data_IF_467024211941
#
_entry.id   IF_467024211941
#
_cell.length_a   1.000
_cell.length_b   1.000
_cell.length_c   1.000
_cell.angle_alpha   90.00
_cell.angle_beta   90.00
_cell.angle_gamma   90.00
#
_symmetry.space_group_name_H-M   'P 1'
#
loop_
_entity.id
_entity.type
_entity.pdbx_description
1 polymer ?
#
# COMPACT_ATOMS: atom_id res chain seq x y z
N UNK A 1 27.18 -5.84 2.77
CA UNK A 1 27.97 -5.66 3.35
C UNK A 1 26.84 -4.77 4.26
N UNK A 2 26.30 -5.31 5.36
CA UNK A 2 25.41 -4.01 5.95
C UNK A 2 26.46 -2.64 6.61
N UNK A 3 26.02 -2.00 5.95
CA UNK A 3 26.19 -0.53 5.79
C UNK A 3 25.91 0.09 7.51
N UNK A 4 27.36 0.18 8.31
CA UNK A 4 27.28 0.45 9.45
C UNK A 4 26.27 1.96 9.70
N UNK A 5 25.58 1.98 9.97
CA UNK A 5 24.50 3.13 9.66
C UNK A 5 25.41 3.96 11.06
N UNK A 6 25.70 5.14 10.31
CA UNK A 6 26.33 5.99 11.24
C UNK A 6 25.46 6.77 12.18
N UNK A 7 25.81 6.34 13.60
CA UNK A 7 25.01 6.75 14.59
C UNK A 7 24.94 8.26 15.09
N UNK A 8 24.35 8.83 13.74
CA UNK A 8 24.33 10.46 13.76
C UNK A 8 23.67 11.25 14.91
N UNK A 9 22.94 10.40 15.75
CA UNK A 9 22.14 11.45 17.34
C UNK A 9 23.79 10.93 18.50
N UNK A 10 24.71 9.96 18.11
CA UNK A 10 25.87 10.08 18.71
C UNK A 10 26.71 11.06 18.96
N UNK A 11 26.64 12.05 17.56
CA UNK A 11 27.81 12.92 16.87
C UNK A 11 27.33 14.38 17.45
N UNK A 12 28.55 15.28 17.59
CA UNK A 12 28.14 16.46 18.03
C UNK A 12 27.82 17.05 16.94
N UNK A 13 27.35 18.48 16.72
CA UNK A 13 26.57 19.32 15.65
C UNK A 13 27.50 19.83 14.39
N UNK A 14 28.68 19.98 14.74
CA UNK A 14 30.27 20.25 14.46
C UNK A 14 30.19 19.03 13.90
N UNK A 15 30.62 17.69 14.12
CA UNK A 15 30.98 16.55 13.06
C UNK A 15 29.53 16.32 12.42
N UNK A 16 28.65 16.22 12.44
CA UNK A 16 27.54 15.86 11.92
C UNK A 16 27.98 16.91 10.22
N UNK A 17 27.85 18.10 10.74
CA UNK A 17 28.30 19.22 9.59
C UNK A 17 29.62 18.88 8.88
N UNK A 18 30.52 19.18 9.49
CA UNK A 18 31.94 17.91 8.46
C UNK A 18 31.45 16.40 7.64
N UNK A 19 30.96 15.84 8.31
CA UNK A 19 30.92 13.95 7.96
C UNK A 19 29.51 14.98 6.90
N UNK A 20 28.47 15.15 6.53
CA UNK A 20 27.42 15.94 5.69
C UNK A 20 28.42 16.95 5.06
N UNK A 21 29.34 17.58 4.94
CA UNK A 21 30.00 18.57 4.11
C UNK A 21 28.81 19.37 3.77
N UNK A 22 28.21 20.22 5.01
CA UNK A 22 27.54 20.96 5.29
C UNK A 22 27.74 22.19 6.15
N UNK A 23 26.81 22.99 6.23
CA UNK A 23 26.78 23.95 7.22
C UNK A 23 25.45 24.62 7.69
N UNK A 24 25.83 26.01 8.78
CA UNK A 24 24.71 26.75 8.96
C UNK A 24 23.97 27.65 7.96
N UNK A 25 24.55 27.63 6.95
CA UNK A 25 24.05 29.06 5.65
C UNK A 25 23.33 27.10 5.52
N UNK A 26 23.01 26.33 5.20
CA UNK A 26 22.81 25.54 4.61
C UNK A 26 23.21 25.15 3.01
N UNK A 27 22.74 24.15 2.25
CA UNK A 27 23.54 23.75 1.18
C UNK A 27 23.59 24.85 -0.20
N UNK A 28 24.30 24.96 -1.29
CA UNK A 28 24.28 25.68 -2.22
C UNK A 28 23.43 24.46 -3.31
N UNK A 29 22.74 25.68 -4.16
CA UNK A 29 21.62 25.02 -5.10
C UNK A 29 21.90 24.19 -6.02
N UNK A 30 23.22 24.01 -6.38
CA UNK A 30 23.98 23.07 -7.11
C UNK A 30 24.51 21.84 -6.48
N UNK A 31 24.89 22.17 -4.91
CA UNK A 31 25.17 21.08 -4.48
C UNK A 31 24.21 20.25 -3.84
N UNK A 32 22.63 20.60 -3.92
CA UNK A 32 21.71 19.83 -3.91
C UNK A 32 21.19 19.26 -5.08
N UNK A 33 21.24 19.91 -6.11
CA UNK A 33 21.21 19.38 -7.45
C UNK A 33 21.78 18.01 -7.52
N UNK A 34 23.06 17.84 -7.23
CA UNK A 34 24.53 16.96 -7.48
C UNK A 34 23.97 15.96 -6.18
N UNK A 35 23.81 16.48 -5.05
CA UNK A 35 23.45 15.31 -3.91
C UNK A 35 21.73 14.35 -4.26
N UNK A 36 20.66 15.35 -4.76
CA UNK A 36 19.57 14.61 -5.71
C UNK A 36 19.85 13.71 -7.02
N UNK A 37 20.77 13.77 -7.72
CA UNK A 37 21.16 12.90 -8.33
C UNK A 37 21.94 11.55 -7.95
N UNK A 38 23.03 11.57 -6.82
CA UNK A 38 23.22 10.92 -6.18
C UNK A 38 22.81 10.01 -4.91
N UNK A 39 21.93 10.39 -4.42
CA UNK A 39 21.21 10.13 -3.38
C UNK A 39 19.32 9.74 -3.99
N UNK A 40 18.94 9.87 -4.79
CA UNK A 40 17.84 9.84 -5.18
C UNK A 40 17.03 10.69 -4.71
N UNK A 41 15.56 11.11 -4.87
CA UNK A 41 14.72 11.44 -4.89
C UNK A 41 13.97 10.96 -2.99
N UNK A 42 13.62 11.78 -2.21
CA UNK A 42 13.27 11.92 -0.73
C UNK A 42 11.76 10.98 -0.97
N UNK A 43 11.20 10.27 -1.11
CA UNK A 43 10.31 9.37 -1.55
C UNK A 43 10.29 7.90 -1.13
N UNK A 44 9.48 7.35 -0.35
CA UNK A 44 9.17 5.91 0.15
C UNK A 44 9.23 5.37 -1.48
N UNK A 45 10.23 4.35 -1.50
CA UNK A 45 10.03 3.66 -3.19
C UNK A 45 8.51 2.95 -3.53
N UNK A 46 7.74 3.61 -4.19
CA UNK A 46 6.10 2.96 -4.53
C UNK A 46 6.59 1.12 -4.63
N UNK A 47 6.40 0.32 -5.10
CA UNK A 47 6.10 -0.70 -6.03
C UNK A 47 5.80 -0.29 -7.38
N UNK A 48 7.05 -1.00 -8.23
CA UNK A 48 6.94 -0.08 -9.40
C UNK A 48 5.70 0.02 -10.20
N UNK A 49 5.57 1.41 -10.40
CA UNK A 49 4.30 1.67 -11.45
C UNK A 49 4.16 0.92 -12.53
N UNK A 50 3.04 0.63 -13.08
CA UNK A 50 2.47 -0.08 -14.09
C UNK A 50 2.38 1.06 -15.45
N UNK A 51 3.65 0.45 -15.46
CA UNK A 51 3.76 1.16 -17.38
C UNK A 51 2.87 1.09 -18.50
N UNK A 52 2.67 2.25 -19.15
CA UNK A 52 1.57 2.11 -20.13
C UNK A 52 1.45 0.86 -20.53
N UNK A 53 2.36 0.11 -21.40
CA UNK A 53 2.46 -1.20 -21.99
C UNK A 53 2.42 -2.35 -21.20
N UNK A 54 2.78 -1.71 -19.52
CA UNK A 54 2.35 -3.36 -18.59
C UNK A 54 0.96 -3.34 -18.55
N UNK A 55 0.24 -2.27 -18.69
CA UNK A 55 -1.41 -1.91 -18.23
C UNK A 55 -2.40 -3.16 -19.70
N UNK A 56 -1.40 -2.67 -20.45
CA UNK A 56 -2.18 -2.83 -21.82
C UNK A 56 -1.57 -4.63 -21.95
N UNK A 57 -0.56 -4.93 -21.81
CA UNK A 57 0.00 -6.47 -21.83
C UNK A 57 -0.68 -7.31 -20.16
N UNK A 58 -1.23 -6.41 -19.31
CA UNK A 58 -1.46 -7.11 -18.41
C UNK A 58 -3.53 -7.65 -18.79
N UNK A 59 -3.83 -7.02 -19.38
CA UNK A 59 -5.32 -7.01 -19.78
C UNK A 59 -5.39 -8.78 -20.75
N UNK A 60 -4.12 -9.10 -21.57
CA UNK A 60 -4.08 -10.42 -21.93
C UNK A 60 -3.74 -11.71 -21.01
N UNK A 61 -3.59 -10.82 -19.80
CA UNK A 61 -3.03 -12.66 -18.86
C UNK A 61 -4.47 -13.20 -18.25
N UNK A 62 -5.69 -12.24 -18.85
CA UNK A 62 -6.42 -12.67 -18.47
C UNK A 62 -7.27 -14.06 -19.68
N UNK A 63 -7.43 -14.71 -18.41
CA UNK A 63 -8.26 -16.53 -18.58
C UNK A 63 -8.85 -16.18 -20.20
N UNK A 64 -10.11 -15.71 -20.16
CA UNK A 64 -11.00 -15.61 -21.09
C UNK A 64 -9.98 -14.87 -22.25
N UNK A 65 -9.45 -13.64 -22.42
CA UNK A 65 -8.66 -12.81 -23.37
C UNK A 65 -7.81 -13.76 -24.09
N UNK A 66 -6.93 -14.92 -23.23
CA UNK A 66 -6.14 -15.73 -23.52
C UNK A 66 -6.80 -17.18 -24.27
N UNK A 67 -8.08 -17.77 -23.62
CA UNK A 67 -8.53 -18.96 -24.57
C UNK A 67 -9.03 -18.38 -25.85
N UNK A 68 -9.80 -16.58 -26.15
CA UNK A 68 -10.64 -15.82 -27.28
C UNK A 68 -9.17 -15.68 -28.40
N UNK A 69 -8.21 -15.41 -27.75
CA UNK A 69 -6.82 -15.37 -28.49
C UNK A 69 -6.28 -16.87 -29.06
N UNK A 70 -6.47 -18.37 -28.55
CA UNK A 70 -6.37 -19.12 -28.97
C UNK A 70 -7.24 -19.72 -30.02
N UNK A 71 -8.80 -19.56 -29.43
CA UNK A 71 -9.99 -20.35 -30.93
C UNK A 71 -9.75 -18.97 -31.57
N UNK A 72 -9.01 -17.47 -31.98
CA UNK A 72 -9.24 -16.46 -33.06
C UNK A 72 -7.81 -17.42 -33.68
N UNK A 73 -6.59 -17.81 -33.24
CA UNK A 73 -5.56 -18.48 -33.87
C UNK A 73 -5.84 -19.94 -34.84
N UNK A 74 -6.53 -20.52 -33.75
CA UNK A 74 -7.47 -21.97 -34.88
C UNK A 74 -8.09 -21.54 -35.66
N UNK A 75 -9.12 -21.14 -35.51
CA UNK A 75 -10.05 -20.69 -36.66
C UNK A 75 -9.23 -19.48 -37.71
N UNK A 76 -8.44 -19.02 -37.44
CA UNK A 76 -7.25 -18.62 -38.93
C UNK A 76 -6.64 -19.77 -39.40
N UNK A 77 -5.86 -20.55 -38.69
CA UNK A 77 -5.59 -21.67 -39.41
C UNK A 77 -6.49 -22.40 -40.25
N UNK A 78 -7.78 -22.60 -39.79
CA UNK A 78 -8.75 -23.34 -40.76
C UNK A 78 -9.35 -22.54 -41.87
N UNK A 79 -9.35 -21.56 -41.27
CA UNK A 79 -9.68 -20.09 -42.85
C UNK A 79 -8.29 -20.28 -43.76
N UNK A 80 -7.41 -20.30 -43.50
CA UNK A 80 -6.39 -20.65 -44.21
C UNK A 80 -6.33 -21.94 -45.44
N UNK A 81 -6.75 -23.18 -44.57
CA UNK A 81 -6.79 -24.26 -45.21
C UNK A 81 -7.91 -24.44 -45.91
N UNK A 82 -9.25 -24.07 -45.67
CA UNK A 82 -10.75 -23.85 -46.09
C UNK A 82 -10.34 -23.11 -47.50
N UNK A 83 -9.55 -21.85 -47.24
CA UNK A 83 -9.42 -20.76 -48.42
C UNK A 83 -8.16 -21.74 -49.67
N UNK A 84 -7.85 -22.72 -49.31
CA UNK A 84 -6.92 -23.55 -50.49
C UNK A 84 -7.61 -24.99 -50.72
N UNK A 85 -9.22 -24.89 -50.13
CA UNK A 85 -9.74 -26.27 -50.41
C UNK A 85 -11.38 -25.66 -51.15
N UNK A 86 -11.36 -24.50 -50.81
CA UNK A 86 -13.26 -24.73 -51.56
C UNK A 86 -12.83 -23.05 -51.64
N UNK A 87 -13.13 -22.71 -53.16
CA UNK A 87 -13.78 -21.29 -53.53
C UNK A 87 -14.72 -20.49 -52.51
N UNK A 88 -14.40 -20.33 -51.85
CA UNK A 88 -15.04 -19.39 -50.94
C UNK A 88 -14.64 -17.93 -50.41
N UNK A 89 -15.20 -16.76 -50.26
CA UNK A 89 -14.75 -15.22 -50.49
C UNK A 89 -13.96 -15.06 -49.04
N UNK A 90 -12.80 -14.44 -49.12
CA UNK A 90 -12.30 -13.84 -48.23
C UNK A 90 -13.06 -14.14 -46.35
N UNK A 91 -13.78 -13.34 -46.78
CA UNK A 91 -14.75 -12.68 -45.27
C UNK A 91 -15.47 -13.87 -44.98
N UNK A 92 -15.83 -14.85 -46.06
CA UNK A 92 -16.80 -15.74 -45.22
C UNK A 92 -16.07 -17.33 -44.87
N UNK A 93 -14.64 -17.10 -45.03
CA UNK A 93 -13.54 -18.11 -45.14
C UNK A 93 -12.91 -17.83 -43.49
N UNK A 94 -12.77 -16.16 -43.10
CA UNK A 94 -12.06 -15.98 -41.85
C UNK A 94 -13.32 -15.44 -40.84
N UNK A 95 -14.41 -15.15 -40.97
CA UNK A 95 -15.47 -14.59 -40.56
C UNK A 95 -15.66 -14.71 -39.38
N UNK A 96 -15.28 -15.77 -38.69
CA UNK A 96 -14.86 -16.20 -37.15
C UNK A 96 -13.91 -15.81 -36.46
N UNK A 97 -13.12 -16.26 -36.93
CA UNK A 97 -11.43 -15.36 -36.34
C UNK A 97 -11.91 -13.89 -36.65
N UNK A 98 -11.84 -13.25 -37.65
CA UNK A 98 -12.06 -12.26 -37.77
C UNK A 98 -13.25 -11.13 -36.68
N UNK A 99 -14.24 -12.06 -36.27
CA UNK A 99 -15.23 -11.74 -35.13
C UNK A 99 -14.77 -11.91 -34.18
N UNK A 100 -14.15 -13.09 -33.41
CA UNK A 100 -13.48 -13.25 -32.34
C UNK A 100 -12.54 -12.01 -32.10
N UNK A 101 -11.04 -12.20 -32.83
CA UNK A 101 -10.56 -11.07 -32.91
C UNK A 101 -11.15 -9.45 -32.93
N UNK A 102 -12.00 -9.04 -33.46
CA UNK A 102 -12.79 -7.72 -33.06
C UNK A 102 -13.21 -7.67 -31.71
N UNK A 103 -13.48 -8.89 -30.91
CA UNK A 103 -14.18 -8.44 -29.59
C UNK A 103 -13.04 -8.79 -28.69
N UNK A 104 -12.24 -9.72 -28.58
CA UNK A 104 -10.83 -9.57 -28.14
C UNK A 104 -10.42 -8.49 -28.25
N UNK A 105 -10.28 -7.39 -29.48
CA UNK A 105 -9.65 -6.14 -29.57
C UNK A 105 -10.36 -5.21 -29.10
N UNK A 106 -11.76 -5.04 -28.79
CA UNK A 106 -12.74 -4.02 -28.04
C UNK A 106 -12.07 -4.18 -26.72
N UNK A 107 -12.47 -4.92 -26.45
CA UNK A 107 -12.54 -6.10 -24.67
C UNK A 107 -11.22 -5.56 -24.09
N UNK A 108 -9.53 -6.03 -25.17
CA UNK A 108 -8.40 -5.27 -24.70
C UNK A 108 -8.96 -3.41 -24.59
N UNK A 109 -8.98 -2.80 -25.67
CA UNK A 109 -8.86 -1.37 -25.42
C UNK A 109 -9.34 -0.84 -24.53
N UNK A 110 -11.06 -1.60 -24.13
CA UNK A 110 -11.91 -0.75 -23.26
C UNK A 110 -11.74 -0.65 -22.20
N UNK A 111 -10.84 -2.06 -21.72
CA UNK A 111 -10.10 -2.28 -20.33
C UNK A 111 -8.57 -1.29 -19.80
N UNK A 112 -8.07 -1.30 -21.39
CA UNK A 112 -6.76 -0.35 -21.14
C UNK A 112 -7.13 1.37 -20.95
N UNK A 113 -8.13 1.70 -21.54
CA UNK A 113 -8.52 2.97 -21.28
C UNK A 113 -9.16 2.91 -20.07
N UNK A 114 -9.69 2.39 -19.53
CA UNK A 114 -10.66 2.19 -18.33
C UNK A 114 -9.70 2.50 -17.21
N UNK A 115 -8.27 1.62 -17.24
CA UNK A 115 -7.64 1.70 -16.14
C UNK A 115 -6.15 2.63 -16.74
N UNK A 116 -6.01 3.10 -17.69
CA UNK A 116 -5.33 3.84 -17.75
C UNK A 116 -5.85 5.45 -17.46
N UNK A 117 -7.28 5.89 -17.59
CA UNK A 117 -8.30 6.84 -16.59
C UNK A 117 -8.29 6.42 -15.35
N UNK A 118 -8.39 5.45 -14.71
CA UNK A 118 -8.32 5.58 -13.12
C UNK A 118 -7.52 5.56 -12.76
N UNK A 119 -5.95 5.59 -13.17
CA UNK A 119 -4.55 5.90 -12.68
C UNK A 119 -4.66 7.32 -12.83
N UNK A 120 -4.20 7.76 -14.11
CA UNK A 120 -4.36 9.05 -14.33
C UNK A 120 -4.94 10.54 -13.11
N UNK A 121 -6.52 9.88 -13.15
CA UNK A 121 -6.91 10.60 -12.13
C UNK A 121 -6.62 10.45 -10.55
N UNK A 122 -5.95 9.36 -10.37
CA UNK A 122 -5.23 9.41 -9.15
C UNK A 122 -3.83 9.93 -9.21
N UNK A 123 -3.14 10.06 -10.35
CA UNK A 123 -1.59 10.69 -10.32
C UNK A 123 -1.99 12.55 -10.10
N UNK A 124 -3.32 13.22 -10.85
CA UNK A 124 -2.79 14.16 -10.34
C UNK A 124 -3.38 14.27 -8.83
N UNK A 125 -4.31 13.44 -8.38
CA UNK A 125 -5.02 14.14 -6.96
C UNK A 125 -3.46 13.38 -6.30
N UNK A 126 -2.86 12.81 -6.48
CA UNK A 126 -1.35 12.88 -5.10
C UNK A 126 -0.49 14.20 -5.65
N UNK A 127 -0.20 14.83 -6.78
CA UNK A 127 0.35 16.05 -7.30
C UNK A 127 -0.08 17.09 -6.69
N UNK A 128 -1.72 17.14 -6.38
CA UNK A 128 -2.53 18.36 -5.46
C UNK A 128 -1.75 18.09 -4.00
N UNK A 129 -1.50 16.90 -3.53
CA UNK A 129 -1.46 16.95 -2.09
C UNK A 129 0.11 16.89 -1.75
N UNK A 130 1.43 16.97 -2.91
CA UNK A 130 2.50 17.14 -2.39
C UNK A 130 3.33 17.66 -1.31
N UNK A 131 3.71 16.96 -0.18
CA UNK A 131 4.37 18.03 1.23
C UNK A 131 5.49 19.04 0.57
N UNK A 132 5.35 19.96 1.02
CA UNK A 132 6.65 21.12 1.15
C UNK A 132 7.50 20.97 2.10
N UNK A 133 8.59 21.18 2.03
CA UNK A 133 9.73 21.27 3.36
C UNK A 133 10.14 22.88 2.85
N UNK A 134 10.82 23.48 4.66
CA UNK A 134 11.41 24.72 4.56
C UNK A 134 12.63 24.67 4.73
N UNK A 135 13.68 24.70 3.56
CA UNK A 135 15.27 24.58 3.38
C UNK A 135 15.77 25.67 3.33
N UNK A 136 16.98 25.80 4.04
CA UNK A 136 18.10 26.84 3.57
C UNK A 136 19.15 26.05 2.54
N UNK A 137 19.23 26.88 1.39
CA UNK A 137 19.81 27.15 0.79
C UNK A 137 20.16 28.37 -0.30
N UNK A 138 21.53 28.33 -0.63
CA UNK A 138 22.61 29.76 -0.53
C UNK A 138 22.22 31.03 -0.04
N UNK A 139 21.87 30.44 1.29
CA UNK A 139 21.86 31.33 2.45
C UNK A 139 20.69 31.62 2.75
N UNK A 140 19.82 31.52 2.44
CA UNK A 140 18.36 31.95 1.96
C UNK A 140 17.42 30.52 2.42
N UNK A 141 16.49 30.96 3.25
CA UNK A 141 15.31 30.02 3.40
C UNK A 141 14.41 29.60 2.22
N UNK A 142 14.07 29.07 1.71
CA UNK A 142 13.26 28.31 0.48
C UNK A 142 12.44 27.58 0.77
N UNK A 143 10.91 27.56 0.22
CA UNK A 143 10.68 26.63 0.42
C UNK A 143 10.29 25.40 -0.95
N UNK A 144 10.88 24.14 -0.63
CA UNK A 144 10.94 23.46 -1.90
C UNK A 144 9.90 21.98 -1.56
N UNK A 145 9.96 21.34 -2.96
CA UNK A 145 9.20 20.34 -2.96
C UNK A 145 9.80 19.07 -1.95
N UNK A 146 9.23 18.67 -0.49
CA UNK A 146 9.77 17.76 0.40
C UNK A 146 10.51 16.66 -0.37
N UNK A 147 9.99 15.91 -1.72
CA UNK A 147 10.80 14.95 -2.23
C UNK A 147 11.54 15.29 -2.80
N UNK A 148 12.53 16.93 -3.07
CA UNK A 148 14.01 17.20 -3.27
C UNK A 148 14.50 17.85 -2.25
N UNK A 149 14.19 17.53 -0.86
CA UNK A 149 15.31 17.01 0.05
C UNK A 149 16.36 16.29 0.30
N UNK A 150 17.89 16.26 0.31
CA UNK A 150 18.61 15.61 0.24
C UNK A 150 19.54 15.72 1.37
N UNK A 151 20.05 14.69 1.98
CA UNK A 151 21.08 14.41 3.01
C UNK A 151 22.13 15.92 2.62
N UNK A 152 21.73 16.23 3.93
CA UNK A 152 22.93 17.47 4.30
C UNK A 152 21.89 19.03 3.89
N UNK A 153 20.82 19.13 3.78
CA UNK A 153 19.65 19.81 3.82
C UNK A 153 19.55 20.36 5.21
N UNK A 154 19.45 21.44 5.66
CA UNK A 154 19.40 22.37 6.69
C UNK A 154 18.18 23.07 6.96
N UNK A 155 17.14 21.90 7.23
CA UNK A 155 15.72 22.27 7.44
C UNK A 155 15.14 23.32 8.38
N UNK A 156 14.41 24.59 8.02
CA UNK A 156 14.10 25.23 9.09
C UNK A 156 12.79 24.54 9.42
N UNK A 157 12.45 24.58 10.89
CA UNK A 157 11.16 24.09 11.75
C UNK A 157 10.45 24.89 12.49
N UNK A 158 9.46 24.84 12.08
CA UNK A 158 8.32 25.64 12.95
C UNK A 158 6.81 24.92 13.55
N UNK A 159 6.09 25.50 14.91
CA UNK A 159 5.10 24.91 15.49
C UNK A 159 3.98 24.46 14.03
N UNK A 160 3.31 22.92 14.08
CA UNK A 160 2.83 22.82 12.54
C UNK A 160 3.74 22.15 11.61
N UNK A 161 5.00 22.16 11.65
CA UNK A 161 5.51 21.53 10.29
C UNK A 161 5.63 19.70 10.22
N UNK A 162 4.96 19.30 9.88
CA UNK A 162 5.36 18.27 9.31
C UNK A 162 7.09 18.02 9.34
N UNK A 163 7.74 16.82 9.58
CA UNK A 163 9.19 16.81 9.45
C UNK A 163 9.69 16.34 8.02
N UNK A 164 10.07 16.21 7.11
CA UNK A 164 10.10 16.01 5.69
C UNK A 164 11.25 15.10 5.31
N UNK A 165 12.40 14.76 6.33
CA UNK A 165 13.07 13.42 6.38
C UNK A 165 13.90 13.46 7.70
N UNK A 166 14.82 11.85 8.08
CA UNK A 166 15.45 12.14 9.16
C UNK A 166 16.71 13.34 9.05
N UNK A 167 16.69 13.98 10.78
CA UNK A 167 17.68 15.57 10.36
C UNK A 167 17.67 15.27 11.72
N UNK A 168 19.30 16.05 12.32
CA UNK A 168 20.14 15.82 13.37
C UNK A 168 19.48 17.43 13.79
N UNK A 169 19.09 17.74 14.97
CA UNK A 169 18.86 18.72 15.26
C UNK A 169 20.09 19.85 15.43
N UNK A 170 20.48 20.73 14.69
CA UNK A 170 21.18 22.24 15.13
C UNK A 170 21.25 23.32 15.77
N UNK A 171 19.86 23.36 16.32
CA UNK A 171 19.21 24.47 16.68
C UNK A 171 17.77 24.32 17.38
N UNK A 172 17.86 24.76 18.38
CA UNK A 172 16.00 24.29 19.17
C UNK A 172 15.81 25.09 20.23
N UNK A 173 14.82 25.93 20.13
CA UNK A 173 14.10 26.72 21.11
C UNK A 173 12.45 26.20 21.43
N UNK A 174 12.85 25.60 22.13
CA UNK A 174 11.31 24.91 23.29
C UNK A 174 10.82 23.85 22.00
N UNK A 175 11.57 23.32 21.33
CA UNK A 175 11.11 22.17 20.42
C UNK A 175 10.70 21.40 20.72
N UNK A 176 9.08 21.10 20.55
CA UNK A 176 8.51 19.49 21.08
C UNK A 176 7.90 18.82 19.65
N UNK A 177 7.92 17.82 19.28
CA UNK A 177 7.66 16.92 18.06
C UNK A 177 6.67 15.25 19.04
N UNK A 178 5.57 15.83 18.17
CA UNK A 178 5.17 14.32 18.00
C UNK A 178 5.25 12.86 17.66
N UNK A 179 5.77 12.15 18.15
CA UNK A 179 6.32 10.72 17.82
C UNK A 179 5.42 9.55 17.66
N UNK A 180 4.18 9.92 17.87
CA UNK A 180 3.29 8.85 17.69
C UNK A 180 3.22 8.09 16.95
N UNK A 181 3.86 8.60 15.63
CA UNK A 181 3.99 8.02 14.45
C UNK A 181 4.96 6.23 14.10
N UNK A 182 6.14 6.81 15.90
CA UNK A 182 7.29 5.70 15.40
C UNK A 182 7.13 5.14 17.08
N UNK A 183 6.49 5.58 18.02
CA UNK A 183 6.89 5.22 19.40
C UNK A 183 5.53 4.60 20.08
N UNK A 184 4.57 4.93 19.12
CA UNK A 184 2.66 4.56 19.75
C UNK A 184 2.46 5.57 20.89
N UNK A 185 3.69 6.76 21.19
CA UNK A 185 3.07 7.57 22.53
C UNK A 185 2.90 8.80 22.27
N UNK A 186 1.55 9.28 22.65
CA UNK A 186 1.18 10.44 21.72
C UNK A 186 1.69 11.86 22.81
N UNK A 187 2.51 11.83 23.87
CA UNK A 187 3.04 12.72 24.47
C UNK A 187 4.39 13.77 23.86
N UNK A 188 4.31 14.60 23.59
CA UNK A 188 5.50 15.40 22.67
C UNK A 188 6.40 15.82 23.33
N UNK A 189 7.69 15.03 22.53
CA UNK A 189 8.65 14.95 22.99
C UNK A 189 9.57 16.06 22.86
N UNK A 190 10.27 16.41 24.20
CA UNK A 190 10.94 17.98 24.24
C UNK A 190 12.31 17.36 23.39
N UNK A 191 13.13 18.29 22.36
CA UNK A 191 13.91 18.03 21.66
C UNK A 191 15.32 19.32 22.40
N UNK A 192 16.68 18.36 21.87
CA UNK A 192 17.61 19.22 22.43
C UNK A 192 18.80 19.00 21.19
N UNK A 193 20.01 19.78 21.37
CA UNK A 193 20.91 19.56 20.69
C UNK A 193 21.99 18.37 20.85
N UNK A 194 22.09 18.21 22.20
CA UNK A 194 22.81 17.27 23.31
C UNK A 194 23.10 15.67 22.56
N UNK A 195 24.36 15.62 22.02
CA UNK A 195 24.72 14.05 21.86
C UNK A 195 24.08 12.92 23.04
N UNK A 196 23.42 11.91 22.10
CA UNK A 196 23.08 11.00 22.91
C UNK A 196 24.04 9.90 22.65
N UNK A 197 23.43 8.85 23.80
CA UNK A 197 24.28 7.72 23.59
C UNK A 197 24.00 6.81 22.26
N UNK A 198 25.25 6.12 21.53
CA UNK A 198 24.88 5.43 20.03
C UNK A 198 23.94 4.13 20.63
N UNK A 199 23.76 3.54 21.50
CA UNK A 199 22.87 2.21 21.96
C UNK A 199 21.32 2.93 22.02
N UNK A 200 20.97 4.41 22.03
CA UNK A 200 19.87 5.02 22.05
C UNK A 200 18.86 4.53 21.38
N UNK A 201 17.70 3.72 22.08
CA UNK A 201 16.32 3.36 20.98
C UNK A 201 16.03 5.21 20.19
N UNK A 202 14.61 4.67 18.92
CA UNK A 202 14.63 5.52 18.60
C UNK A 202 13.96 6.57 19.37
N UNK A 203 12.96 6.43 20.41
CA UNK A 203 12.38 7.44 20.84
C UNK A 203 13.16 8.02 22.31
N UNK A 204 14.66 7.55 22.30
CA UNK A 204 15.61 8.48 23.47
C UNK A 204 16.37 9.10 22.54
N UNK A 205 16.41 9.17 21.47
CA UNK A 205 17.33 9.77 20.41
C UNK A 205 16.39 11.76 20.60
N UNK A 206 16.82 12.54 21.12
CA UNK A 206 16.06 13.82 21.64
C UNK A 206 16.35 14.80 20.67
N UNK A 207 17.63 14.33 19.91
CA UNK A 207 18.26 15.42 19.21
C UNK A 207 18.42 14.97 17.86
N UNK A 208 17.47 14.27 17.40
CA UNK A 208 17.47 13.95 15.97
C UNK A 208 15.23 14.32 16.00
N UNK A 209 15.07 14.25 14.52
CA UNK A 209 14.00 14.71 13.83
C UNK A 209 13.74 13.59 13.21
N UNK A 210 12.88 12.85 12.86
CA UNK A 210 11.77 11.82 11.91
C UNK A 210 11.26 11.95 10.81
N UNK A 211 10.97 11.64 9.87
CA UNK A 211 9.69 11.63 8.68
C UNK A 211 8.97 11.23 9.25
N UNK A 212 7.98 12.56 9.02
CA UNK A 212 6.62 11.65 9.00
C UNK A 212 6.27 11.94 10.16
N UNK A 213 7.37 12.45 11.69
CA UNK A 213 6.61 13.19 12.73
C UNK A 213 6.30 15.10 12.82
N UNK A 214 5.34 15.14 13.69
CA UNK A 214 5.04 16.49 13.78
C UNK A 214 5.40 17.50 14.70
N UNK A 215 5.62 18.77 14.33
CA UNK A 215 6.25 19.66 15.52
C UNK A 215 5.27 20.58 16.45
N UNK A 216 5.26 20.14 17.52
CA UNK A 216 3.63 20.60 18.25
C UNK A 216 4.32 22.42 19.04
N UNK A 217 5.37 22.20 18.75
CA UNK A 217 5.77 23.77 19.75
C UNK A 217 7.37 24.22 19.29
N UNK A 218 7.59 25.31 19.51
CA UNK A 218 8.77 25.61 18.82
C UNK A 218 9.19 25.69 17.70
N UNK A 219 10.45 26.37 17.56
CA UNK A 219 11.50 26.44 16.29
C UNK A 219 12.69 25.81 16.35
N UNK A 220 13.18 25.63 15.50
CA UNK A 220 14.76 25.12 15.51
C UNK A 220 15.35 24.79 13.97
N UNK A 221 16.80 24.10 13.64
CA UNK A 221 17.00 24.08 12.36
C UNK A 221 17.58 22.42 12.93
N UNK A 222 17.48 21.64 11.76
CA UNK A 222 18.01 20.41 11.82
C UNK A 222 18.71 20.06 10.30
N UNK A 223 19.77 19.24 10.16
CA UNK A 223 20.47 18.91 9.31
C UNK A 223 19.67 17.52 8.88
N UNK A 224 19.70 17.60 7.94
CA UNK A 224 19.39 16.26 7.17
C UNK A 224 20.29 15.29 6.74
N UNK A 225 19.92 14.27 7.85
CA UNK A 225 21.04 12.65 7.65
C UNK A 225 20.54 12.11 6.80
N UNK A 226 19.37 11.56 6.60
CA UNK A 226 18.88 10.45 5.58
C UNK A 226 17.27 11.08 5.34
N UNK A 227 17.45 10.52 3.87
CA UNK A 227 16.48 10.51 3.14
C UNK A 227 15.51 9.18 2.60
N UNK A 228 14.33 9.27 2.01
CA UNK A 228 13.67 8.46 1.51
C UNK A 228 13.53 6.79 2.34
N UNK A 229 13.84 5.77 1.70
CA UNK A 229 13.66 4.37 2.43
C UNK A 229 14.99 4.23 3.42
N UNK A 230 16.03 5.16 3.26
CA UNK A 230 17.05 4.96 4.88
C UNK A 230 16.42 5.91 5.96
N UNK A 231 15.19 6.21 6.02
CA UNK A 231 15.26 6.68 7.46
C UNK A 231 14.35 6.02 8.17
N UNK A 232 13.86 6.56 9.55
CA UNK A 232 13.58 5.48 10.39
C UNK A 232 12.26 4.85 9.72
N UNK A 233 10.87 5.53 9.37
CA UNK A 233 10.31 5.32 8.46
C UNK A 233 10.14 4.77 7.38
N UNK A 234 10.82 5.00 6.40
CA UNK A 234 11.55 4.10 5.21
C UNK A 234 11.69 2.91 5.27
N UNK A 235 12.83 2.81 6.75
CA UNK A 235 12.84 1.21 6.97
C UNK A 235 12.08 0.36 7.53
N UNK A 236 10.67 1.13 8.05
CA UNK A 236 9.27 0.36 8.67
C UNK A 236 8.27 0.23 7.29
N UNK A 237 8.42 1.21 6.77
CA UNK A 237 7.81 1.24 4.76
C UNK A 237 8.45 -0.32 4.24
N UNK A 238 9.82 -0.26 4.13
CA UNK A 238 10.22 -1.58 3.88
C UNK A 238 9.89 -3.07 4.36
N UNK A 239 9.69 -3.07 5.65
CA UNK A 239 9.77 -4.39 6.23
C UNK A 239 7.71 -4.47 6.00
N UNK A 240 6.73 -3.42 6.15
CA UNK A 240 5.69 -3.28 5.46
C UNK A 240 5.22 -4.18 3.71
N UNK A 241 6.29 -2.91 3.14
CA UNK A 241 6.11 -3.77 1.86
C UNK A 241 6.52 -4.89 1.29
N UNK A 242 7.73 -5.22 2.48
CA UNK A 242 8.33 -6.75 1.77
C UNK A 242 7.70 -7.94 2.48
N UNK A 243 6.84 -7.92 3.28
CA UNK A 243 5.80 -8.70 3.57
C UNK A 243 4.67 -9.41 2.68
N UNK A 244 5.03 -10.44 2.45
CA UNK A 244 4.39 -11.34 1.55
C UNK A 244 2.95 -11.27 1.71
N UNK A 245 1.99 -10.77 0.65
CA UNK A 245 0.36 -10.57 0.96
C UNK A 245 -0.28 -12.12 0.39
N UNK A 246 -0.23 -12.34 2.10
CA UNK A 246 -0.80 -14.28 2.11
C UNK A 246 -2.32 -13.91 1.20
N UNK A 247 -2.47 -14.95 0.53
CA UNK A 247 -4.24 -15.17 -0.13
C UNK A 247 -5.33 -15.40 1.25
N UNK A 248 -6.46 -14.92 0.92
CA UNK A 248 -6.87 -14.93 1.73
C UNK A 248 -8.06 -16.63 1.73
N UNK A 249 -8.58 -17.21 3.01
CA UNK A 249 -8.81 -18.14 2.79
C UNK A 249 -10.16 -18.44 1.86
N UNK A 250 -10.80 -17.85 1.44
CA UNK A 250 -12.27 -17.33 0.20
C UNK A 250 -11.18 -17.21 -0.73
N UNK A 251 -9.96 -16.51 -1.00
CA UNK A 251 -9.13 -16.62 -2.49
C UNK A 251 -8.51 -18.17 -2.75
N UNK A 252 -8.02 -19.27 -1.62
CA UNK A 252 -7.41 -19.68 -1.59
C UNK A 252 -8.60 -21.07 -1.74
N UNK A 253 -9.88 -20.77 -1.30
CA UNK A 253 -11.30 -21.50 -1.89
C UNK A 253 -11.44 -21.42 -3.40
N UNK A 254 -11.71 -20.65 -3.74
CA UNK A 254 -12.04 -20.14 -5.37
C UNK A 254 -11.17 -20.36 -6.27
N UNK A 255 -9.68 -20.67 -6.16
CA UNK A 255 -8.62 -21.16 -6.79
C UNK A 255 -9.00 -22.42 -6.70
N UNK A 256 -9.43 -22.96 -5.58
CA UNK A 256 -9.36 -24.56 -5.04
C UNK A 256 -11.26 -25.12 -6.59
N UNK A 257 -11.85 -24.14 -6.47
CA UNK A 257 -12.59 -24.47 -7.22
C UNK A 257 -12.75 -24.18 -8.62
N UNK A 258 -11.90 -23.14 -8.98
CA UNK A 258 -11.72 -22.84 -10.56
C UNK A 258 -10.76 -24.24 -10.54
N UNK A 259 -9.84 -24.44 -10.10
CA UNK A 259 -8.94 -25.67 -10.57
C UNK A 259 -9.73 -27.05 -10.43
N UNK A 260 -11.08 -27.25 -9.76
CA UNK A 260 -11.52 -28.39 -9.76
C UNK A 260 -12.62 -28.46 -11.30
N UNK A 261 -13.09 -26.94 -11.00
CA UNK A 261 -13.69 -26.76 -12.42
C UNK A 261 -13.20 -26.99 -14.19
N UNK A 262 -11.57 -26.64 -13.97
CA UNK A 262 -11.19 -26.56 -15.00
C UNK A 262 -10.62 -27.67 -15.60
N UNK A 263 -10.32 -28.90 -14.42
CA UNK A 263 -10.33 -30.45 -14.43
C UNK A 263 -11.58 -30.94 -15.10
N UNK A 264 -12.71 -30.78 -14.89
CA UNK A 264 -13.86 -30.99 -14.80
C UNK A 264 -14.29 -30.68 -16.77
N UNK A 265 -13.83 -29.36 -16.72
CA UNK A 265 -14.22 -29.16 -18.44
C UNK A 265 -12.98 -30.12 -18.88
N UNK A 266 -12.26 -29.82 -18.94
CA UNK A 266 -10.97 -30.88 -19.81
C UNK A 266 -10.99 -32.07 -19.80
N UNK A 267 -11.42 -32.72 -18.85
CA UNK A 267 -12.36 -34.15 -18.60
C UNK A 267 -13.67 -34.58 -19.74
N UNK A 268 -14.80 -33.52 -19.78
CA UNK A 268 -15.86 -33.63 -20.98
C UNK A 268 -15.11 -32.85 -22.48
N UNK A 269 -14.47 -31.70 -22.36
CA UNK A 269 -14.04 -31.50 -23.60
C UNK A 269 -13.28 -32.56 -24.13
N UNK A 270 -12.76 -33.66 -23.75
CA UNK A 270 -11.66 -34.54 -23.93
C UNK A 270 -12.62 -35.68 -24.44
N UNK A 271 -13.75 -35.97 -23.94
CA UNK A 271 -15.18 -36.82 -24.09
C UNK A 271 -15.75 -36.31 -25.11
N UNK A 272 -16.03 -35.53 -25.72
CA UNK A 272 -16.96 -34.45 -26.43
C UNK A 272 -15.94 -34.67 -27.84
N UNK A 273 -14.33 -34.72 -27.74
CA UNK A 273 -13.64 -34.82 -28.79
C UNK A 273 -12.81 -36.18 -29.49
N UNK A 274 -13.19 -37.30 -27.93
CA UNK A 274 -13.57 -38.55 -28.75
C UNK A 274 -14.13 -38.80 -29.09
N UNK A 275 -15.99 -38.67 -28.70
CA UNK A 275 -17.21 -38.87 -29.46
C UNK A 275 -17.27 -38.39 -30.65
N UNK A 276 -16.71 -36.87 -31.21
CA UNK A 276 -16.96 -36.52 -32.34
C UNK A 276 -15.94 -37.03 -33.49
N UNK A 277 -14.19 -37.44 -33.17
CA UNK A 277 -13.73 -38.15 -34.07
C UNK A 277 -14.32 -39.68 -34.26
N UNK A 278 -15.21 -40.40 -33.21
CA UNK A 278 -15.84 -41.73 -33.69
C UNK A 278 -16.87 -41.88 -33.68
N UNK A 279 -17.90 -40.20 -34.06
CA UNK A 279 -19.24 -40.19 -34.68
C UNK A 279 -19.25 -39.66 -36.15
N UNK A 280 -18.22 -38.65 -36.56
CA UNK A 280 -17.65 -38.33 -37.50
C UNK A 280 -17.20 -39.75 -38.24
N UNK A 281 -17.62 -39.73 -39.82
CA UNK A 281 -17.09 -40.34 -40.65
C UNK A 281 -15.43 -39.85 -40.88
N UNK A 282 -14.71 -39.11 -39.92
CA UNK A 282 -13.70 -38.30 -39.86
C UNK A 282 -12.84 -38.95 -40.61
N UNK A 283 -12.84 -40.11 -40.60
CA UNK A 283 -11.89 -41.23 -40.84
C UNK A 283 -11.62 -41.49 -42.79
N UNK A 284 -13.06 -41.02 -42.98
CA UNK A 284 -13.49 -41.29 -44.27
C UNK A 284 -12.99 -39.88 -45.30
N UNK A 285 -13.35 -38.83 -44.59
CA UNK A 285 -12.59 -37.72 -45.03
C UNK A 285 -11.72 -37.29 -45.44
N UNK A 286 -10.38 -38.13 -44.94
CA UNK A 286 -9.03 -37.74 -45.38
C UNK A 286 -8.58 -36.85 -44.02
N UNK A 287 -7.12 -36.36 -43.84
CA UNK A 287 -6.86 -35.02 -43.14
C UNK A 287 -7.37 -33.87 -42.87
N UNK A 288 -8.25 -33.94 -43.98
CA UNK A 288 -9.04 -32.54 -43.69
C UNK A 288 -10.02 -32.26 -43.49
N UNK A 289 -10.96 -33.77 -43.60
CA UNK A 289 -12.01 -34.14 -42.06
C UNK A 289 -11.68 -34.06 -40.73
N UNK A 290 -10.31 -34.67 -40.67
CA UNK A 290 -9.67 -35.30 -38.99
C UNK A 290 -9.55 -33.32 -38.65
N UNK A 291 -9.18 -32.74 -39.41
CA UNK A 291 -8.62 -31.34 -39.06
C UNK A 291 -9.89 -30.18 -38.61
N UNK A 292 -10.49 -30.62 -39.26
CA UNK A 292 -12.06 -29.58 -39.37
C UNK A 292 -12.73 -30.25 -37.94
N UNK A 293 -12.80 -31.49 -37.79
CA UNK A 293 -13.16 -32.46 -36.33
C UNK A 293 -12.86 -32.12 -35.17
N UNK A 294 -11.34 -32.01 -35.10
CA UNK A 294 -10.54 -31.27 -34.43
C UNK A 294 -10.83 -29.96 -33.62
N UNK A 295 -11.22 -29.04 -34.78
CA UNK A 295 -11.35 -27.96 -34.52
C UNK A 295 -13.38 -27.82 -33.89
N UNK A 296 -13.94 -28.22 -34.45
CA UNK A 296 -15.10 -27.72 -34.43
C UNK A 296 -15.12 -28.68 -32.50
N UNK A 297 -14.78 -29.93 -32.41
CA UNK A 297 -14.51 -30.45 -31.28
C UNK A 297 -13.98 -29.06 -30.12
N UNK A 298 -13.05 -28.41 -30.30
CA UNK A 298 -12.28 -27.25 -29.61
C UNK A 298 -13.16 -26.14 -29.42
N UNK A 299 -13.87 -25.79 -30.21
CA UNK A 299 -15.07 -24.98 -30.51
C UNK A 299 -16.15 -24.80 -29.20
N UNK A 300 -16.54 -25.88 -29.48
CA UNK A 300 -17.37 -26.89 -28.82
C UNK A 300 -16.91 -27.36 -27.13
N UNK A 301 -15.41 -27.06 -27.41
CA UNK A 301 -15.17 -27.29 -25.86
C UNK A 301 -14.60 -25.47 -25.24
N UNK A 302 -14.24 -24.97 -25.76
CA UNK A 302 -14.44 -23.74 -25.23
C UNK A 302 -16.30 -22.74 -25.30
N UNK A 303 -16.70 -23.26 -25.93
CA UNK A 303 -18.13 -23.04 -25.79
C UNK A 303 -18.41 -23.38 -24.68
N UNK A 304 -18.62 -24.70 -24.26
CA UNK A 304 -18.65 -25.47 -22.92
C UNK A 304 -17.88 -24.81 -22.13
N UNK A 305 -16.46 -24.33 -21.95
CA UNK A 305 -15.48 -24.12 -20.99
C UNK A 305 -16.01 -22.69 -20.48
N UNK A 306 -16.57 -21.89 -21.34
CA UNK A 306 -17.01 -20.32 -21.70
C UNK A 306 -18.66 -20.71 -21.01
N UNK A 307 -19.24 -21.61 -20.61
CA UNK A 307 -20.61 -21.88 -20.74
C UNK A 307 -20.56 -22.35 -18.70
N UNK A 308 -19.48 -22.83 -18.71
CA UNK A 308 -19.32 -23.29 -16.85
C UNK A 308 -18.41 -22.39 -16.43
N UNK A 309 -17.92 -21.54 -17.10
CA UNK A 309 -16.59 -20.69 -16.36
C UNK A 309 -18.03 -19.38 -15.49
N UNK A 310 -18.09 -19.29 -13.79
CA UNK A 310 -18.81 -19.00 -13.62
C UNK A 310 -18.24 -17.29 -13.33
N UNK A 311 -18.61 -16.75 -14.29
CA UNK A 311 -18.11 -15.16 -15.09
C UNK A 311 -18.77 -14.16 -13.96
N UNK A 312 -19.99 -14.58 -13.15
CA UNK A 312 -20.50 -14.28 -12.05
C UNK A 312 -20.16 -13.92 -10.65
N UNK A 313 -19.11 -14.91 -10.62
CA UNK A 313 -18.68 -15.42 -9.24
C UNK A 313 -18.04 -14.01 -8.59
N UNK A 314 -16.48 -13.67 -9.46
CA UNK A 314 -15.93 -12.35 -8.67
C UNK A 314 -17.07 -11.30 -8.72
N UNK A 315 -18.08 -10.84 -9.10
CA UNK A 315 -18.76 -9.79 -9.12
C UNK A 315 -19.91 -10.16 -7.38
N UNK A 316 -20.13 -11.24 -7.71
CA UNK A 316 -21.13 -11.53 -6.72
C UNK A 316 -20.17 -11.38 -5.32
N UNK A 317 -19.12 -11.97 -5.16
CA UNK A 317 -18.43 -11.86 -4.32
C UNK A 317 -17.72 -10.15 -3.55
N UNK A 318 -17.44 -10.00 -4.86
CA UNK A 318 -17.15 -8.26 -4.44
C UNK A 318 -18.20 -7.61 -3.93
N UNK A 319 -19.62 -7.54 -4.15
CA UNK A 319 -20.70 -7.34 -3.94
C UNK A 319 -21.33 -7.67 -2.41
N UNK A 320 -20.45 -9.06 -2.29
CA UNK A 320 -20.89 -9.89 -0.88
C UNK A 320 -20.32 -8.90 0.28
N UNK A 321 -18.82 -9.14 -0.65
CA UNK A 321 -17.73 -8.48 0.36
C UNK A 321 -17.86 -6.48 0.85
N UNK A 322 -18.64 -6.16 -0.33
CA UNK A 322 -18.85 -4.82 -0.49
C UNK A 322 -20.33 -4.16 0.65
N UNK A 323 -20.84 -5.50 0.73
CA UNK A 323 -22.57 -5.01 1.70
C UNK A 323 -21.85 -5.94 2.76
N UNK A 324 -20.78 -6.19 2.99
CA UNK A 324 -20.21 -7.07 4.31
C UNK A 324 -19.22 -5.40 5.04
N UNK A 325 -18.95 -5.00 4.48
CA UNK A 325 -17.97 -3.61 4.57
C UNK A 325 -18.91 -2.54 4.95
N UNK A 326 -20.24 -2.36 4.39
CA UNK A 326 -21.07 -1.32 4.46
C UNK A 326 -21.75 -1.64 6.12
N UNK A 327 -21.93 -2.66 6.34
CA UNK A 327 -22.44 -2.69 7.57
C UNK A 327 -21.26 -2.99 8.81
N UNK A 328 -19.85 -3.47 8.54
CA UNK A 328 -18.93 -2.61 9.39
C UNK A 328 -18.62 -0.97 9.70
N UNK A 329 -19.06 -0.79 8.66
CA UNK A 329 -19.00 0.59 8.35
C UNK A 329 -20.19 1.49 9.72
N UNK A 330 -21.19 0.64 9.44
CA UNK A 330 -22.43 1.51 10.65
C UNK A 330 -22.03 0.88 11.82
N UNK A 331 -21.13 0.09 12.42
CA UNK A 331 -20.68 0.06 13.30
C UNK A 331 -19.16 0.21 13.68
N UNK A 332 -19.19 1.79 13.11
CA UNK A 332 -17.51 2.02 13.24
C UNK A 332 -16.38 1.54 12.65
N UNK A 333 -16.48 0.20 12.15
CA UNK A 333 -15.52 -0.31 11.66
C UNK A 333 -15.34 0.09 9.89
N UNK A 334 -13.74 0.35 9.76
CA UNK A 334 -13.53 0.88 8.43
C UNK A 334 -12.65 0.12 7.71
N UNK A 335 -13.04 -1.02 6.68
CA UNK A 335 -12.56 -1.70 5.81
C UNK A 335 -12.10 -1.04 4.82
N UNK A 336 -10.92 -1.33 4.99
CA UNK A 336 -9.49 -0.65 4.03
C UNK A 336 -9.45 -1.63 2.33
N UNK A 337 -9.29 -2.87 2.90
CA UNK A 337 -9.40 -3.76 1.70
C UNK A 337 -11.02 -4.87 2.00
N UNK A 338 -11.56 -5.04 0.63
CA UNK A 338 -12.92 -5.80 1.13
C UNK A 338 -12.39 -7.07 1.18
N UNK A 339 -11.33 -7.84 0.97
CA UNK A 339 -10.97 -9.27 1.40
C UNK A 339 -10.63 -8.97 2.85
N UNK A 340 -10.00 -8.07 3.33
CA UNK A 340 -10.30 -8.10 4.86
C UNK A 340 -11.00 -8.15 5.80
N UNK A 341 -12.60 -8.02 5.42
CA UNK A 341 -13.67 -8.23 5.83
C UNK A 341 -14.08 -9.97 6.15
N UNK A 342 -13.48 -10.54 5.90
CA UNK A 342 -13.48 -12.14 5.44
C UNK A 342 -12.15 -13.19 6.48
N UNK A 343 -11.06 -12.08 6.22
CA UNK A 343 -9.93 -12.66 7.07
C UNK A 343 -10.16 -12.47 8.25
N UNK A 344 -10.86 -11.28 8.71
CA UNK A 344 -11.57 -11.02 9.83
C UNK A 344 -11.74 -12.02 11.05
N UNK A 345 -13.00 -12.96 9.95
CA UNK A 345 -13.57 -13.60 10.30
C UNK A 345 -12.99 -15.04 10.86
N UNK A 346 -12.05 -15.09 10.32
CA UNK A 346 -10.94 -16.07 11.01
C UNK A 346 -9.74 -15.91 11.77
N UNK A 347 -9.99 -14.73 12.70
CA UNK A 347 -8.87 -14.71 13.80
C UNK A 347 -8.80 -15.34 14.41
N UNK A 348 -7.49 -16.03 14.90
CA UNK A 348 -7.87 -17.01 16.05
C UNK A 348 -6.74 -16.16 17.24
N UNK A 349 -6.07 -15.10 16.61
CA UNK A 349 -5.17 -14.27 18.08
C UNK A 349 -5.27 -13.19 17.28
N UNK A 350 -5.32 -12.19 18.45
CA UNK A 350 -5.39 -10.83 18.27
C UNK A 350 -4.24 -10.32 19.18
N UNK A 351 -3.28 -9.76 18.11
CA UNK A 351 -2.10 -8.78 19.14
C UNK A 351 -2.90 -7.50 18.89
N UNK A 352 -2.52 -6.99 19.98
CA UNK A 352 -3.38 -5.48 19.98
C UNK A 352 -1.90 -4.66 20.98
N UNK A 353 -2.02 -3.28 20.27
CA UNK A 353 -1.38 -2.41 21.68
C UNK A 353 -1.86 -2.15 22.84
N UNK A 354 -1.21 -1.52 23.46
CA UNK A 354 -2.01 -0.85 25.03
C UNK A 354 -2.46 0.78 24.77
N UNK A 355 -1.62 1.70 24.55
CA UNK A 355 -1.89 3.02 24.62
C UNK A 355 -2.93 3.05 23.19
N UNK A 356 -3.47 3.84 23.38
CA UNK A 356 -4.68 4.23 22.61
C UNK A 356 -5.43 3.29 22.03
N UNK A 357 -5.18 1.95 21.72
CA UNK A 357 -6.41 0.91 21.54
C UNK A 357 -6.43 0.37 22.52
N UNK A 358 -5.93 -0.38 23.87
CA UNK A 358 -6.99 -0.97 25.60
C UNK A 358 -7.20 -0.23 25.91
N UNK A 359 -6.37 1.22 25.99
CA UNK A 359 -6.35 2.06 26.70
C UNK A 359 -6.91 3.41 26.07
N UNK A 360 -7.89 4.79 27.01
CA UNK A 360 -7.68 6.19 26.18
C UNK A 360 -6.64 6.55 25.47
N UNK A 361 -5.39 6.35 25.71
CA UNK A 361 -4.40 7.38 25.93
C UNK A 361 -4.25 8.48 26.42
N UNK A 362 -5.38 8.40 27.57
CA UNK A 362 -5.55 9.31 28.13
C UNK A 362 -4.70 9.32 29.57
N UNK A 363 -3.54 10.02 30.18
CA UNK A 363 -3.11 10.00 30.86
C UNK A 363 -4.46 10.24 32.26
N UNK A 364 -4.88 9.90 33.66
CA UNK A 364 -5.57 10.11 34.36
C UNK A 364 -4.77 9.46 35.78
N UNK A 365 -4.88 10.64 36.86
CA UNK A 365 -4.79 10.26 38.21
C UNK A 365 -5.53 9.83 38.53
N UNK A 366 -5.26 8.09 38.76
CA UNK A 366 -5.80 7.13 39.74
C UNK A 366 -6.03 7.29 41.52
N UNK A 367 -4.88 7.56 42.31
CA UNK A 367 -4.79 7.72 43.40
C UNK A 367 -3.83 9.05 43.80
N UNK A 368 -4.00 9.55 44.96
CA UNK A 368 -3.21 10.99 45.76
C UNK A 368 -2.85 10.63 47.32
N UNK A 369 -1.72 10.54 47.37
CA UNK A 369 -1.51 10.26 48.48
C UNK A 369 -0.63 11.76 49.32
N UNK A 370 -1.29 11.91 50.67
CA UNK A 370 -1.53 13.51 51.15
C UNK A 370 -1.95 13.19 52.72
N UNK A 371 -0.87 13.68 53.64
CA UNK A 371 -1.00 13.49 55.08
C UNK A 371 -1.20 11.70 55.79
N UNK A 372 -0.54 11.06 54.73
CA UNK A 372 -1.13 9.85 55.67
C UNK A 372 -2.11 9.53 55.19
N UNK A 373 -3.18 9.66 54.05
CA UNK A 373 -4.14 9.36 53.39
C UNK A 373 -4.06 8.88 51.88
N UNK A 374 -4.77 7.85 51.68
CA UNK A 374 -5.03 7.40 50.63
C UNK A 374 -6.13 7.49 49.77
N UNK A 375 -6.06 8.74 48.49
CA UNK A 375 -7.56 9.00 48.43
C UNK A 375 -7.51 8.48 47.22
N UNK A 376 -8.17 7.38 46.14
CA UNK A 376 -9.10 7.42 45.09
C UNK A 376 -9.71 8.10 44.28
N UNK A 377 -8.83 8.21 43.15
CA UNK A 377 -9.89 9.05 41.78
C UNK A 377 -10.54 8.15 40.96
N UNK A 378 -11.75 8.52 41.29
CA UNK A 378 -12.67 7.86 39.94
C UNK A 378 -12.76 9.20 38.49
N UNK A 379 -13.13 8.28 37.11
CA UNK A 379 -13.21 9.16 35.95
C UNK A 379 -12.21 8.89 34.75
N UNK A 380 -12.58 8.88 34.04
CA UNK A 380 -11.25 8.34 33.16
C UNK A 380 -11.11 9.27 32.22
N UNK A 381 -9.74 9.55 31.88
CA UNK A 381 -9.34 10.96 30.62
C UNK A 381 -9.14 12.17 31.29
N UNK A 382 -9.74 13.25 30.43
CA UNK A 382 -9.61 14.61 31.05
C UNK A 382 -10.97 15.55 30.92
N UNK A 383 -12.28 14.71 30.75
CA UNK A 383 -13.41 15.01 31.47
C UNK A 383 -13.24 15.08 32.89
N UNK A 384 -13.78 16.15 33.46
CA UNK A 384 -13.57 16.50 35.02
C UNK A 384 -14.88 15.92 35.29
N UNK A 385 -15.28 14.62 35.56
CA UNK A 385 -16.39 13.98 35.89
C UNK A 385 -15.58 12.86 36.42
N UNK A 386 -15.62 12.60 37.97
CA UNK A 386 -15.47 11.85 38.78
C UNK A 386 -15.86 11.83 40.34
N UNK A 387 -15.01 11.06 41.19
CA UNK A 387 -15.15 10.64 42.63
C UNK A 387 -13.99 10.74 43.01
N UNK A 388 -13.73 11.84 44.54
CA UNK A 388 -13.00 11.34 45.23
C UNK A 388 -13.44 10.44 46.25
N UNK A 389 -12.91 9.15 46.85
CA UNK A 389 -13.02 8.41 47.34
C UNK A 389 -11.93 8.01 48.06
N UNK A 390 -12.55 7.99 49.50
CA UNK A 390 -11.43 7.39 50.92
C UNK A 390 -11.98 6.14 51.54
N UNK A 391 -11.33 5.04 51.58
CA UNK A 391 -11.50 3.98 52.33
C UNK A 391 -12.82 3.50 51.94
N UNK A 392 -13.43 3.32 50.45
CA UNK A 392 -14.42 3.11 49.92
C UNK A 392 -15.90 4.04 49.66
N UNK A 393 -15.56 5.27 50.30
CA UNK A 393 -16.83 6.10 50.81
C UNK A 393 -16.29 7.48 49.66
N UNK A 394 -17.57 8.20 49.10
CA UNK A 394 -17.47 9.05 48.28
C UNK A 394 -16.53 10.22 49.17
N UNK A 395 -15.80 11.34 49.06
CA UNK A 395 -15.65 12.07 49.74
C UNK A 395 -15.84 13.72 48.85
N UNK A 396 -16.16 14.65 49.37
CA UNK A 396 -16.63 16.03 48.44
C UNK A 396 -15.78 16.91 48.41
N UNK A 397 -14.80 17.29 46.98
CA UNK A 397 -13.82 17.97 47.17
C UNK A 397 -14.38 19.46 47.30
N UNK A 398 -15.38 20.19 48.09
CA UNK A 398 -15.99 21.20 48.38
C UNK A 398 -16.56 21.05 49.83
N UNK A 399 -16.34 20.24 50.54
CA UNK A 399 -16.32 21.07 52.03
C UNK A 399 -15.23 19.99 53.49
N UNK A 400 -14.29 20.51 52.49
CA UNK A 400 -12.75 20.34 53.77
C UNK A 400 -12.22 21.76 54.56
N UNK A 401 -13.36 21.91 55.38
CA UNK A 401 -13.21 23.49 56.51
C UNK A 401 -12.04 23.41 56.52
N UNK A 402 -10.84 22.96 56.26
CA UNK A 402 -9.08 23.09 56.69
C UNK A 402 -8.52 23.53 55.64
N UNK A 403 -8.66 24.17 54.73
CA UNK A 403 -7.64 25.27 53.76
C UNK A 403 -7.98 26.60 54.15
#
# INVERSE_FOLDING_TARGET
MASMSIAWHAMTVEDVFQALKSGRQGLDSEEAKRRLQEYGFNELKEKERRTALGMFLEGFKDVFIMLLIVATALSAIIGYYESMTVQKGFLETYADAITIGIIVLLVAIAGFIQNYRAEKALEALRKLTAPKARVFRDGREMMVPAKEVVPGDLLAIESGDTIAADARIVESVELKADEAVLTGESNPVSKSTEPVKPEASVGERKNMLFMGTHTIYGRGKAVVTSTGMNTEFGKIAEIVQTAEEEETPLQKRLDRFAKKIAKVVLVLSLIIFVLEVYAEEALLRGFVGFVSAIIDSFMTAISLAISVVPEGLPAIVTIGLALGAREFARRNVIIRKLSSAESLGSVTVICSDKTGTLTKGQMTVRKIFVNGREIEVSGVGYEPKGEFRESGSSIFAGNDSNI
#
